data_IF_051291946792
#
_entry.id   IF_051291946792
#
_cell.length_a   1.000
_cell.length_b   1.000
_cell.length_c   1.000
_cell.angle_alpha   90.00
_cell.angle_beta   90.00
_cell.angle_gamma   90.00
#
_symmetry.space_group_name_H-M   'P 1'
#
loop_
_entity.id
_entity.type
_entity.pdbx_description
1 polymer ?
#
# COMPACT_ATOMS: atom_id res chain seq x y z
N UNK A 1 -5.77 18.97 -20.16
CA UNK A 1 -4.52 18.80 -19.16
C UNK A 1 -6.08 17.62 -18.51
N UNK A 2 -5.75 16.60 -17.70
CA UNK A 2 -6.29 15.53 -17.16
C UNK A 2 -7.20 16.05 -15.86
N UNK A 3 -8.44 15.92 -15.93
CA UNK A 3 -8.81 16.13 -14.74
C UNK A 3 -8.79 15.37 -13.60
N UNK A 4 -9.38 15.91 -12.58
CA UNK A 4 -8.81 15.67 -11.44
C UNK A 4 -9.80 14.09 -10.98
N UNK A 5 -10.52 13.82 -11.43
CA UNK A 5 -11.27 12.54 -11.64
C UNK A 5 -10.62 11.28 -12.39
N UNK A 6 -10.06 12.07 -13.70
CA UNK A 6 -9.21 11.11 -14.76
C UNK A 6 -8.32 10.80 -14.01
N UNK A 7 -7.47 11.81 -13.19
CA UNK A 7 -5.94 11.40 -12.18
C UNK A 7 -6.55 10.30 -11.50
N UNK A 8 -7.30 10.58 -10.54
CA UNK A 8 -7.72 9.45 -9.47
C UNK A 8 -7.71 7.87 -10.61
N UNK A 9 -8.54 8.11 -11.11
CA UNK A 9 -8.78 6.79 -11.90
C UNK A 9 -7.09 6.30 -12.30
N UNK A 10 -6.60 6.97 -13.29
CA UNK A 10 -5.35 7.15 -14.19
C UNK A 10 -4.58 6.09 -12.96
N UNK A 11 -4.31 6.77 -11.84
CA UNK A 11 -3.74 6.09 -10.17
C UNK A 11 -4.10 4.79 -10.30
N UNK A 12 -5.10 4.49 -9.80
CA UNK A 12 -5.49 3.06 -9.59
C UNK A 12 -5.65 2.09 -10.97
N UNK A 13 -5.56 2.66 -12.06
CA UNK A 13 -5.14 1.64 -13.25
C UNK A 13 -4.09 1.36 -13.03
N UNK A 14 -2.83 2.37 -12.97
CA UNK A 14 -1.47 1.67 -12.64
C UNK A 14 -0.96 1.11 -11.67
N UNK A 15 -1.53 1.67 -10.46
CA UNK A 15 -1.20 0.71 -9.08
C UNK A 15 -1.92 -0.88 -9.29
N UNK A 16 -3.52 -1.03 -10.37
CA UNK A 16 -3.55 -2.46 -10.37
C UNK A 16 -2.49 -3.23 -11.26
N UNK A 17 -2.21 -2.46 -12.60
CA UNK A 17 -1.03 -2.77 -13.40
C UNK A 17 0.24 -3.42 -12.33
N UNK A 18 0.79 -2.07 -11.83
CA UNK A 18 1.96 -2.53 -10.65
C UNK A 18 1.52 -4.05 -10.02
N UNK A 19 0.88 -4.70 -9.41
CA UNK A 19 0.47 -5.45 -8.59
C UNK A 19 0.20 -6.78 -9.41
N UNK A 20 -0.34 -6.74 -10.70
CA UNK A 20 -0.74 -7.27 -11.79
C UNK A 20 0.90 -8.33 -12.54
N UNK A 21 1.60 -7.30 -12.42
CA UNK A 21 3.23 -7.46 -13.00
C UNK A 21 3.93 -7.94 -11.74
N UNK A 22 3.84 -7.42 -10.89
CA UNK A 22 4.25 -8.38 -9.56
C UNK A 22 3.78 -9.48 -9.37
N UNK A 23 2.67 -10.00 -9.28
CA UNK A 23 2.34 -11.46 -9.50
C UNK A 23 2.53 -12.56 -10.80
N UNK A 24 2.73 -11.31 -12.23
CA UNK A 24 3.21 -12.26 -12.95
C UNK A 24 4.86 -12.50 -13.08
N UNK A 25 5.44 -11.96 -11.68
CA UNK A 25 6.87 -12.17 -11.70
C UNK A 25 7.65 -11.02 -12.69
N UNK A 26 7.04 -10.15 -13.35
CA UNK A 26 7.84 -9.06 -14.33
C UNK A 26 7.47 -8.08 -13.45
N UNK A 27 9.41 -7.41 -13.10
CA UNK A 27 9.90 -6.81 -12.06
C UNK A 27 9.93 -5.09 -12.28
N UNK A 28 10.22 -5.20 -13.92
CA UNK A 28 10.67 -4.34 -14.57
C UNK A 28 8.97 -3.58 -14.67
N UNK A 29 8.05 -4.35 -15.67
CA UNK A 29 6.81 -3.83 -15.15
C UNK A 29 6.04 -3.23 -13.97
N UNK A 30 6.32 -4.08 -13.33
CA UNK A 30 5.78 -3.87 -11.57
C UNK A 30 6.63 -2.23 -11.43
N UNK A 31 7.11 -1.83 -11.22
CA UNK A 31 8.29 -0.76 -10.94
C UNK A 31 7.74 0.39 -11.81
N UNK A 32 7.60 -0.01 -13.35
CA UNK A 32 7.56 1.26 -13.96
C UNK A 32 6.10 1.80 -13.62
N UNK A 33 5.03 0.87 -13.48
CA UNK A 33 3.50 1.17 -13.18
C UNK A 33 3.55 1.53 -11.85
N UNK A 34 4.56 1.62 -10.74
CA UNK A 34 4.33 1.98 -9.54
C UNK A 34 4.58 3.22 -9.48
N UNK A 35 5.76 3.43 -10.02
CA UNK A 35 6.35 4.83 -10.14
C UNK A 35 5.51 6.03 -10.33
N UNK A 36 4.49 5.46 -12.29
CA UNK A 36 3.49 6.40 -12.50
C UNK A 36 1.98 6.26 -11.79
N UNK A 37 1.43 5.20 -11.03
CA UNK A 37 1.24 5.69 -9.47
C UNK A 37 1.22 6.40 -8.37
N UNK A 38 2.36 6.43 -8.27
CA UNK A 38 3.06 7.08 -7.64
C UNK A 38 2.69 8.79 -7.61
N UNK A 39 3.53 9.04 -9.06
CA UNK A 39 3.92 10.53 -9.07
C UNK A 39 2.41 11.27 -9.29
N UNK A 40 1.39 9.85 -9.57
CA UNK A 40 -0.33 10.78 -9.86
C UNK A 40 -0.11 11.24 -8.43
N UNK A 41 -0.30 10.30 -7.27
CA UNK A 41 -0.98 10.55 -5.81
C UNK A 41 -0.20 11.27 -4.81
N UNK A 42 1.38 11.40 -5.11
CA UNK A 42 2.11 12.27 -4.60
C UNK A 42 2.00 13.63 -5.13
N UNK A 43 1.19 14.05 -6.59
CA UNK A 43 0.73 15.09 -6.79
C UNK A 43 -0.24 15.84 -6.40
N UNK A 44 -1.41 15.02 -6.26
CA UNK A 44 -2.70 15.38 -5.45
C UNK A 44 -3.01 14.51 -4.53
N UNK A 45 -3.77 15.26 -3.41
CA UNK A 45 -4.67 14.54 -2.71
C UNK A 45 -6.19 13.31 -3.06
N UNK A 46 -5.69 12.66 -3.42
CA UNK A 46 -6.76 11.23 -3.76
C UNK A 46 -6.58 10.16 -2.94
N UNK A 47 -7.78 10.35 -1.88
CA UNK A 47 -7.57 9.91 -0.74
C UNK A 47 -7.66 8.17 -1.36
N UNK A 48 -8.99 7.92 -2.32
CA UNK A 48 -9.14 6.65 -2.64
C UNK A 48 -8.27 6.10 -3.81
N UNK A 49 -7.77 6.74 -4.30
CA UNK A 49 -6.39 6.07 -5.30
C UNK A 49 -4.83 5.95 -4.24
N UNK A 50 -4.85 6.79 -3.77
CA UNK A 50 -3.62 6.84 -2.53
C UNK A 50 -3.57 5.47 -1.76
N UNK A 51 -4.47 5.11 -1.00
CA UNK A 51 -4.57 4.20 -0.08
C UNK A 51 -4.23 2.57 -0.81
N UNK A 52 -4.92 2.86 -1.82
CA UNK A 52 -4.78 1.29 -3.07
C UNK A 52 -3.25 1.67 -3.64
N UNK A 53 -2.72 2.56 -4.12
CA UNK A 53 -1.21 2.73 -4.17
C UNK A 53 -0.33 2.42 -3.22
N UNK A 54 -0.23 2.93 -2.41
CA UNK A 54 0.50 3.01 -0.99
C UNK A 54 0.44 1.38 -1.04
N UNK A 55 -1.02 0.87 -0.75
CA UNK A 55 -0.67 -0.52 -0.37
C UNK A 55 -0.01 -1.70 -1.44
N UNK A 56 0.11 -1.38 -2.60
CA UNK A 56 0.69 -1.82 -3.31
C UNK A 56 2.21 -1.55 -3.27
N UNK A 57 2.59 -0.23 -3.43
CA UNK A 57 3.91 0.24 -2.95
C UNK A 57 4.86 -0.88 -1.93
N UNK A 58 3.80 -1.15 -0.78
CA UNK A 58 4.26 -1.31 0.38
C UNK A 58 4.61 -2.79 0.05
N UNK A 59 3.82 -3.93 -1.00
CA UNK A 59 4.21 -4.87 -1.36
C UNK A 59 4.95 -4.95 -2.10
N UNK A 60 5.08 -4.47 -3.10
CA UNK A 60 6.17 -3.87 -4.36
C UNK A 60 7.87 -4.03 -3.20
N UNK A 61 7.77 -3.03 -2.66
CA UNK A 61 9.50 -3.03 -1.95
C UNK A 61 9.45 -4.23 -1.13
N UNK A 62 8.80 -4.53 -0.45
CA UNK A 62 8.48 -5.50 0.71
C UNK A 62 8.89 -6.60 -0.29
N UNK A 63 8.54 -6.94 -1.62
CA UNK A 63 9.33 -7.78 -2.26
C UNK A 63 10.50 -8.25 -2.99
N UNK A 64 11.23 -7.20 -3.26
CA UNK A 64 12.23 -6.76 -3.22
C UNK A 64 13.35 -6.57 -2.49
N UNK A 65 13.34 -6.87 -0.45
CA UNK A 65 13.94 -6.38 0.18
C UNK A 65 14.13 -4.60 0.52
N UNK A 66 13.15 -3.91 0.21
CA UNK A 66 13.54 -2.34 0.42
C UNK A 66 12.50 -2.55 1.52
N UNK A 67 12.82 -2.60 2.66
CA UNK A 67 12.10 -2.60 4.14
C UNK A 67 11.38 -0.97 3.93
N UNK A 68 12.57 -0.41 4.26
CA UNK A 68 12.19 0.50 4.73
C UNK A 68 11.12 1.70 4.37
N UNK A 69 11.18 1.33 2.53
CA UNK A 69 9.99 2.03 1.76
C UNK A 69 8.94 0.88 2.30
N UNK A 70 8.92 -0.03 2.49
CA UNK A 70 8.17 -1.07 2.36
C UNK A 70 7.27 -0.33 3.56
N UNK A 71 8.15 -0.26 5.09
CA UNK A 71 7.43 0.46 6.08
C UNK A 71 7.11 1.36 5.71
N UNK A 72 7.66 2.58 4.91
CA UNK A 72 6.79 3.79 5.14
C UNK A 72 5.74 4.12 4.00
N UNK A 73 5.15 3.37 3.20
CA UNK A 73 4.68 3.14 2.66
C UNK A 73 3.47 2.15 3.29
N UNK A 74 3.39 1.68 4.13
CA UNK A 74 2.18 1.12 5.24
C UNK A 74 2.33 2.10 6.24
N UNK A 75 2.86 2.75 6.40
CA UNK A 75 1.95 4.31 7.19
C UNK A 75 1.46 5.01 6.33
N UNK A 76 1.85 5.27 5.51
CA UNK A 76 0.77 6.20 4.54
C UNK A 76 -0.26 5.77 4.35
N UNK A 77 -0.47 4.22 3.97
CA UNK A 77 -1.56 3.49 4.11
C UNK A 77 -2.66 3.68 4.80
N UNK A 78 -2.44 3.43 6.21
CA UNK A 78 -2.55 3.37 7.45
C UNK A 78 -3.36 4.69 7.69
N UNK A 79 -2.41 5.94 7.57
CA UNK A 79 -3.20 7.20 7.52
C UNK A 79 -4.44 7.64 7.10
N UNK A 80 -3.67 7.45 5.32
CA UNK A 80 -4.98 7.64 4.24
C UNK A 80 -5.90 7.00 4.76
N UNK A 81 -6.56 5.57 5.08
CA UNK A 81 -7.63 5.20 5.48
C UNK A 81 -7.87 5.69 6.84
N UNK A 82 -7.16 6.16 7.83
CA UNK A 82 -7.79 6.56 9.15
C UNK A 82 -8.39 7.87 8.49
N UNK A 83 -7.78 8.56 8.16
CA UNK A 83 -8.72 10.09 7.31
C UNK A 83 -9.86 9.87 6.84
N UNK A 84 -9.76 8.52 5.60
CA UNK A 84 -11.20 8.03 4.96
C UNK A 84 -12.50 7.98 6.12
N UNK A 85 -11.90 6.57 7.19
CA UNK A 85 -12.88 6.28 8.37
C UNK A 85 -13.61 7.32 8.89
N UNK A 86 -12.65 8.77 9.04
CA UNK A 86 -13.11 9.85 9.74
C UNK A 86 -14.28 10.61 9.35
N UNK A 87 -14.08 10.55 7.69
CA UNK A 87 -15.33 11.17 7.29
C UNK A 87 -16.71 10.53 6.90
N UNK A 88 -16.69 9.31 7.79
CA UNK A 88 -17.98 8.61 8.05
C UNK A 88 -18.38 8.70 9.57
N UNK A 89 -19.53 9.00 9.93
CA UNK A 89 -19.79 8.73 11.50
C UNK A 89 -19.79 7.01 12.20
N UNK A 90 -19.15 7.54 12.98
CA UNK A 90 -18.75 5.97 14.25
C UNK A 90 -19.82 4.79 13.77
N UNK A 91 -21.09 4.97 14.02
CA UNK A 91 -22.19 4.48 13.76
C UNK A 91 -21.76 3.38 12.15
N UNK A 92 -21.81 4.19 11.35
CA UNK A 92 -21.45 3.59 9.46
C UNK A 92 -20.70 2.07 9.58
N UNK A 93 -21.40 1.59 9.02
CA UNK A 93 -20.95 0.32 8.56
C UNK A 93 -19.63 0.29 8.26
N UNK A 94 -19.21 1.62 7.12
CA UNK A 94 -18.09 2.11 6.66
C UNK A 94 -16.80 1.97 7.21
N UNK A 95 -17.09 3.39 8.04
CA UNK A 95 -16.55 3.33 9.08
C UNK A 95 -15.87 2.01 10.02
N UNK A 96 -16.31 1.89 10.64
CA UNK A 96 -16.22 0.51 11.05
C UNK A 96 -15.65 -0.92 10.16
N UNK A 97 -15.65 -1.14 8.74
CA UNK A 97 -14.90 -1.86 8.14
C UNK A 97 -13.52 -1.15 7.71
N UNK A 98 -13.92 0.02 7.62
CA UNK A 98 -12.00 0.69 7.01
C UNK A 98 -11.36 0.52 8.14
N UNK A 99 -11.73 0.67 9.36
CA UNK A 99 -10.56 0.42 11.06
C UNK A 99 -10.54 -1.14 11.26
N UNK A 100 -11.98 -1.79 11.14
CA UNK A 100 -11.69 -3.39 10.72
C UNK A 100 -10.39 -4.02 10.30
N UNK A 101 -10.36 -3.27 9.01
CA UNK A 101 -9.50 -3.56 7.54
C UNK A 101 -8.24 -3.41 8.03
N UNK A 102 -7.56 -1.76 9.63
CA UNK A 102 -6.73 -1.22 9.37
C UNK A 102 -6.03 -2.62 11.28
N UNK A 103 -6.89 -2.42 11.16
CA UNK A 103 -6.57 -3.51 12.85
C UNK A 103 -5.75 -5.32 12.09
N UNK A 104 -6.74 -5.53 11.51
CA UNK A 104 -5.93 -6.63 10.61
C UNK A 104 -4.30 -6.74 10.44
N UNK A 105 -4.40 -5.70 9.53
CA UNK A 105 -3.01 -5.05 8.69
C UNK A 105 -2.52 -5.09 9.81
N UNK A 106 -2.12 -3.91 10.86
CA UNK A 106 -1.48 -3.60 11.62
C UNK A 106 -1.37 -5.09 12.74
N UNK A 107 -2.08 -5.97 13.01
CA UNK A 107 -1.42 -7.12 13.68
C UNK A 107 -0.66 -7.84 12.84
N UNK A 108 -0.71 -7.89 11.25
CA UNK A 108 0.11 -9.18 10.21
C UNK A 108 1.52 -8.41 10.63
N UNK A 109 1.42 -7.14 10.68
CA UNK A 109 2.62 -6.66 10.72
C UNK A 109 3.53 -6.73 12.09
N UNK A 110 2.50 -6.49 13.00
CA UNK A 110 3.48 -6.94 14.25
C UNK A 110 3.92 -8.23 14.70
N UNK A 111 3.19 -9.56 14.16
CA UNK A 111 3.02 -10.35 14.06
C UNK A 111 4.79 -11.11 12.96
N UNK A 112 4.77 -10.03 11.93
CA UNK A 112 6.25 -9.93 10.80
C UNK A 112 7.74 -9.65 12.02
N UNK A 113 7.34 -8.34 12.27
CA UNK A 113 8.30 -8.11 13.27
C UNK A 113 8.97 -8.76 14.56
N UNK A 114 7.64 -9.73 15.18
CA UNK A 114 8.08 -9.96 16.10
C UNK A 114 8.70 -11.54 16.16
N UNK A 115 8.90 -11.78 14.25
CA UNK A 115 9.76 -13.61 14.22
C UNK A 115 11.11 -13.36 14.92
N UNK A 116 11.76 -14.54 15.64
CA UNK A 116 13.27 -14.26 16.11
C UNK A 116 13.74 -14.43 14.78
N UNK A 117 14.85 -13.69 14.77
CA UNK A 117 16.14 -13.85 13.68
C UNK A 117 16.72 -15.26 13.56
N UNK A 118 16.29 -16.18 12.44
CA UNK A 118 16.71 -17.60 12.88
C UNK A 118 18.42 -17.63 13.57
N UNK A 119 18.51 -18.49 14.57
CA UNK A 119 19.79 -19.00 14.80
C UNK A 119 20.66 -19.54 13.72
N UNK A 120 21.76 -18.62 13.70
CA UNK A 120 22.82 -19.25 12.83
C UNK A 120 23.31 -20.65 12.92
N UNK A 121 22.70 -21.45 12.15
CA UNK A 121 22.99 -22.56 12.65
C UNK A 121 24.51 -23.41 12.23
N UNK A 122 25.54 -23.15 13.44
CA UNK A 122 26.27 -23.82 13.39
C UNK A 122 27.49 -24.33 12.74
N UNK A 123 27.97 -24.08 12.66
CA UNK A 123 29.41 -25.19 11.69
C UNK A 123 29.67 -26.20 12.10
N UNK A 124 29.62 -27.51 11.46
CA UNK A 124 29.91 -28.96 12.15
C UNK A 124 31.27 -28.83 10.48
#
# INVERSE_FOLDING_TARGET
>A
MATAPDLNHLAQVHGLLARTALAMGDSAEARLQLSRALEIVDSADFPIASWRVYRTAAEIFAKYGDVDRAAAYRMRFVETVRRLAQNFEPGDRLHKSLLAMLATRTAQLEAMTSLPSRPDSARH
#
